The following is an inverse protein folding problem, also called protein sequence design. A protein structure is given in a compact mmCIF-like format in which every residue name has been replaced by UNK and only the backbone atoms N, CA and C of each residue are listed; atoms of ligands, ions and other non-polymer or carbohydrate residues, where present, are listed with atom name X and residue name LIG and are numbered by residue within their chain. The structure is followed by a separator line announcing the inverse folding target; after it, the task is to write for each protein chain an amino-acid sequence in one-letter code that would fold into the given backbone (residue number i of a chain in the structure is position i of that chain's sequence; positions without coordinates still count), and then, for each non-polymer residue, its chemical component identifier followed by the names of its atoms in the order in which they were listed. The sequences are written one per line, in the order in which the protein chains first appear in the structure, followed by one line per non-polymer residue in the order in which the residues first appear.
data_IF_073634660173
#
_entry.id   IF_073634660173
#
_cell.length_a   1.000
_cell.length_b   1.000
_cell.length_c   1.000
_cell.angle_alpha   90.00
_cell.angle_beta   90.00
_cell.angle_gamma   90.00
#
_symmetry.space_group_name_H-M   'P 1'
#
loop_
_entity.id
_entity.type
_entity.pdbx_description
1 polymer ?
#
# COMPACT_ATOMS: atom_id res chain seq x y z
N UNK A 1 34.94 -15.19 2.97
CA UNK A 1 36.42 -14.41 1.82
C UNK A 1 36.44 -15.19 0.62
N UNK A 2 36.19 -14.61 -0.45
CA UNK A 2 36.87 -13.12 -0.63
C UNK A 2 36.21 -12.44 -1.67
N UNK A 3 36.85 -11.30 -1.59
CA UNK A 3 36.31 -10.22 -2.70
C UNK A 3 38.07 -10.42 -3.44
N UNK A 4 37.72 -9.83 -4.38
CA UNK A 4 38.65 -8.78 -5.24
C UNK A 4 38.03 -7.98 -6.40
N UNK A 5 38.45 -7.25 -6.57
CA UNK A 5 38.25 -5.74 -7.16
C UNK A 5 39.03 -5.26 -8.35
N UNK A 6 38.30 -3.71 -8.60
CA UNK A 6 38.61 -2.94 -9.54
C UNK A 6 38.17 -2.95 -10.91
N UNK A 7 38.52 -2.21 -11.90
CA UNK A 7 38.99 -0.86 -11.89
C UNK A 7 37.86 0.69 -12.91
N UNK A 8 38.23 1.69 -12.19
CA UNK A 8 37.67 2.77 -12.52
C UNK A 8 37.89 3.57 -13.92
N UNK A 9 36.88 4.24 -14.17
CA UNK A 9 36.91 5.33 -15.06
C UNK A 9 35.43 6.51 -15.30
N UNK A 10 36.04 7.22 -14.90
CA UNK A 10 35.57 9.18 -15.02
C UNK A 10 34.62 9.71 -15.57
N UNK A 11 33.88 10.80 -15.03
CA UNK A 11 33.00 11.68 -15.57
C UNK A 11 32.25 12.60 -14.88
N UNK A 12 33.30 13.80 -14.52
CA UNK A 12 33.28 14.95 -14.26
C UNK A 12 32.11 15.11 -12.81
N UNK A 13 33.03 15.49 -11.48
CA UNK A 13 32.07 16.43 -10.41
C UNK A 13 32.79 17.92 -10.63
N UNK A 14 31.68 18.48 -10.47
CA UNK A 14 31.85 19.90 -10.77
C UNK A 14 32.39 20.76 -8.90
N UNK A 15 33.10 21.15 -9.24
CA UNK A 15 33.75 21.48 -7.73
C UNK A 15 33.99 23.06 -8.48
N UNK A 16 33.04 24.38 -7.33
CA UNK A 16 32.92 25.36 -7.27
C UNK A 16 32.99 26.18 -5.49
N UNK A 17 34.23 26.64 -5.53
CA UNK A 17 34.82 26.39 -3.44
C UNK A 17 33.97 27.32 -2.98
N UNK A 18 33.74 27.53 -1.39
CA UNK A 18 33.74 28.41 -0.47
C UNK A 18 34.74 29.12 0.35
N UNK A 19 34.50 30.74 0.37
CA UNK A 19 35.13 31.35 0.71
C UNK A 19 34.74 33.07 0.58
N UNK A 20 33.93 33.87 1.44
CA UNK A 20 34.95 33.93 2.57
C UNK A 20 34.48 34.53 4.16
N UNK A 21 35.04 34.21 5.45
CA UNK A 21 34.66 34.75 6.38
C UNK A 21 35.99 35.58 6.91
N UNK A 22 34.70 36.71 7.39
CA UNK A 22 35.76 38.28 7.39
C UNK A 22 35.95 37.57 9.37
N UNK A 23 37.64 39.00 9.66
CA UNK A 23 37.59 39.25 10.57
C UNK A 23 38.69 40.00 10.24
N UNK A 24 39.14 41.24 11.40
CA UNK A 24 38.94 42.65 10.95
C UNK A 24 39.74 43.79 11.28
N UNK A 25 39.83 44.87 10.99
CA UNK A 25 40.73 46.01 11.88
C UNK A 25 41.92 46.37 11.18
N UNK A 26 41.48 47.34 10.49
CA UNK A 26 42.65 49.07 10.82
C UNK A 26 42.10 50.44 10.38
N UNK A 27 42.73 51.06 10.85
CA UNK A 27 41.50 52.04 11.22
C UNK A 27 41.43 53.55 10.05
N UNK A 28 40.88 54.44 10.19
CA UNK A 28 40.57 55.66 9.47
C UNK A 28 40.42 56.28 8.52
N UNK A 29 38.90 56.18 8.29
CA UNK A 29 38.52 57.50 7.82
C UNK A 29 37.22 57.51 8.16
N UNK A 30 36.95 59.51 8.25
CA UNK A 30 35.79 59.90 8.51
C UNK A 30 34.49 60.17 7.78
N UNK A 31 33.15 60.24 8.21
CA UNK A 31 31.87 60.45 7.98
C UNK A 31 31.52 60.30 6.98
N UNK A 32 30.15 60.00 7.75
CA UNK A 32 28.61 60.15 7.08
C UNK A 32 28.47 59.34 5.96
N UNK A 33 27.31 58.52 5.92
CA UNK A 33 26.57 58.22 5.58
C UNK A 33 25.39 57.37 6.28
N UNK A 34 24.54 57.36 6.70
CA UNK A 34 23.42 56.50 7.73
C UNK A 34 23.09 55.63 7.07
N UNK A 35 22.81 53.98 7.62
CA UNK A 35 22.67 53.50 7.36
C UNK A 35 21.97 52.86 6.46
N UNK A 36 22.72 51.46 5.84
CA UNK A 36 21.98 50.83 4.45
C UNK A 36 20.54 50.05 5.21
N UNK A 37 19.67 50.94 5.09
CA UNK A 37 17.90 50.41 4.62
C UNK A 37 17.89 49.53 4.31
N UNK A 38 17.71 48.59 5.59
CA UNK A 38 16.44 47.52 5.53
C UNK A 38 16.19 47.03 3.97
N UNK A 39 16.69 45.79 3.76
CA UNK A 39 15.85 44.75 2.72
C UNK A 39 14.79 45.11 2.06
N UNK A 40 15.29 46.61 1.05
CA UNK A 40 14.30 47.22 0.19
C UNK A 40 14.44 46.46 -0.97
N UNK A 41 12.88 45.69 -0.84
CA UNK A 41 12.29 45.08 -2.31
C UNK A 41 12.23 45.95 -2.92
N UNK A 42 13.32 46.37 -4.16
CA UNK A 42 13.52 47.53 -4.84
C UNK A 42 12.16 46.90 -6.25
N UNK A 43 11.90 47.78 -6.80
CA UNK A 43 10.46 47.11 -7.88
C UNK A 43 10.76 46.45 -8.55
N UNK A 44 10.65 45.01 -8.21
CA UNK A 44 10.62 43.74 -9.01
C UNK A 44 10.43 43.74 -10.35
N UNK A 45 11.44 43.50 -11.34
CA UNK A 45 10.94 43.96 -12.88
C UNK A 45 9.86 43.36 -13.12
N UNK A 46 8.83 43.86 -14.17
CA UNK A 46 7.55 43.06 -14.62
C UNK A 46 7.60 42.06 -15.14
N UNK A 47 9.11 41.39 -15.57
CA UNK A 47 9.55 40.29 -16.49
C UNK A 47 9.56 39.38 -14.89
N UNK A 48 9.63 39.49 -13.82
CA UNK A 48 10.06 39.18 -12.76
C UNK A 48 9.19 38.32 -11.80
N UNK A 49 7.90 39.42 -11.64
CA UNK A 49 6.69 39.21 -11.56
C UNK A 49 5.86 38.46 -12.78
N UNK A 50 5.84 38.32 -14.13
CA UNK A 50 5.19 37.56 -14.88
C UNK A 50 5.96 35.81 -15.13
N UNK A 51 7.11 35.98 -14.19
CA UNK A 51 8.05 34.41 -13.85
C UNK A 51 7.25 34.04 -12.61
N UNK A 52 7.05 34.47 -11.76
CA UNK A 52 6.20 34.39 -10.30
C UNK A 52 5.10 33.54 -10.19
N UNK A 53 4.31 34.91 -10.66
CA UNK A 53 2.96 34.29 -11.22
C UNK A 53 2.61 33.26 -12.37
N UNK A 54 3.41 32.61 -13.19
CA UNK A 54 3.36 31.02 -13.79
C UNK A 54 4.07 30.43 -13.10
N UNK A 55 4.82 30.49 -12.32
CA UNK A 55 5.25 29.56 -11.46
C UNK A 55 4.38 29.34 -10.19
N UNK A 56 3.78 29.90 -9.43
CA UNK A 56 2.42 29.68 -8.86
C UNK A 56 1.32 29.61 -9.32
N UNK A 57 0.99 29.54 -10.65
CA UNK A 57 0.08 28.81 -11.28
C UNK A 57 0.39 27.36 -11.49
N UNK A 58 1.58 26.99 -12.12
CA UNK A 58 1.57 25.69 -12.03
C UNK A 58 1.44 24.66 -10.73
N UNK A 59 2.52 25.42 -9.49
CA UNK A 59 2.34 24.65 -7.99
C UNK A 59 1.07 24.74 -8.13
N UNK A 60 -0.07 25.52 -7.88
CA UNK A 60 -1.71 25.50 -7.87
C UNK A 60 -1.97 24.41 -8.21
N UNK A 61 -1.81 24.03 -9.49
CA UNK A 61 -2.69 22.93 -10.46
C UNK A 61 -1.82 21.72 -10.22
N UNK A 62 -0.89 21.44 -9.94
CA UNK A 62 0.25 20.38 -9.22
C UNK A 62 -0.88 20.13 -7.55
N UNK A 63 -1.16 21.03 -6.46
CA UNK A 63 -1.39 20.91 -5.54
C UNK A 63 -3.24 20.41 -5.27
N UNK A 64 -3.79 20.80 -6.78
CA UNK A 64 -5.36 20.78 -7.28
C UNK A 64 -5.44 19.31 -7.45
N UNK A 65 -4.59 18.83 -8.17
CA UNK A 65 -4.77 17.08 -8.71
C UNK A 65 -3.85 16.89 -7.39
N UNK A 66 -3.69 16.66 -6.31
CA UNK A 66 -2.84 16.03 -5.09
C UNK A 66 -4.03 16.17 -3.96
N UNK A 67 -4.90 16.97 -3.98
CA UNK A 67 -6.04 17.17 -3.27
C UNK A 67 -7.23 16.55 -3.72
N UNK A 68 -7.40 16.08 -5.38
CA UNK A 68 -8.45 15.53 -6.03
C UNK A 68 -8.29 13.94 -5.66
N UNK A 69 -7.11 13.55 -5.94
CA UNK A 69 -6.50 12.42 -5.84
C UNK A 69 -6.60 11.93 -4.20
N UNK A 70 -6.16 12.56 -3.06
CA UNK A 70 -7.07 12.62 -1.98
C UNK A 70 -8.65 12.08 -1.48
N UNK A 71 -8.98 13.19 -2.06
CA UNK A 71 -10.43 13.30 -1.98
C UNK A 71 -11.14 11.40 -2.77
N UNK A 72 -10.63 11.40 -3.81
CA UNK A 72 -10.92 10.24 -4.80
C UNK A 72 -10.73 9.15 -3.43
N UNK A 73 -9.33 8.90 -3.06
CA UNK A 73 -8.81 7.86 -2.52
C UNK A 73 -9.74 7.49 -1.33
N UNK A 74 -10.14 9.34 -0.27
CA UNK A 74 -11.21 8.70 0.77
C UNK A 74 -12.54 8.13 0.41
N UNK A 75 -12.97 8.17 -0.51
CA UNK A 75 -14.20 7.15 -1.36
C UNK A 75 -13.92 5.89 -1.61
N UNK A 76 -12.68 5.42 -1.57
CA UNK A 76 -12.23 4.14 -2.33
C UNK A 76 -12.43 3.04 -0.75
N UNK A 77 -11.80 4.06 0.47
CA UNK A 77 -11.67 3.55 1.78
C UNK A 77 -12.83 3.27 2.82
N UNK A 78 -12.90 2.24 3.02
CA UNK A 78 -13.89 2.12 4.19
C UNK A 78 -14.15 2.92 5.22
N UNK A 79 -14.73 3.56 5.65
CA UNK A 79 -15.18 4.15 6.94
C UNK A 79 -14.12 5.59 6.72
N UNK A 80 -13.88 6.18 5.57
CA UNK A 80 -13.47 7.71 5.73
C UNK A 80 -14.05 8.97 5.43
N UNK A 81 -15.74 8.24 4.92
CA UNK A 81 -17.09 9.30 4.52
C UNK A 81 -17.79 9.21 5.76
N UNK A 82 -17.99 8.82 6.69
CA UNK A 82 -18.56 8.46 7.77
C UNK A 82 -18.64 9.19 8.87
N UNK A 83 -17.22 9.34 8.86
CA UNK A 83 -16.36 10.52 9.80
C UNK A 83 -16.31 11.82 9.84
N UNK A 84 -17.17 12.58 10.01
CA UNK A 84 -17.14 13.76 9.94
C UNK A 84 -16.89 14.74 11.03
N UNK A 85 -16.07 14.08 11.92
CA UNK A 85 -15.17 14.54 13.14
C UNK A 85 -14.33 15.16 12.36
N UNK A 86 -13.50 15.77 12.93
CA UNK A 86 -12.32 17.06 11.90
C UNK A 86 -11.13 16.48 11.93
N UNK A 87 -11.18 15.06 12.14
CA UNK A 87 -9.57 14.12 12.17
C UNK A 87 -10.35 13.18 11.30
N UNK A 88 -11.05 12.48 10.53
CA UNK A 88 -11.52 11.32 9.98
C UNK A 88 -11.24 11.81 7.82
N UNK A 89 -12.05 13.38 8.07
CA UNK A 89 -12.09 14.14 6.85
C UNK A 89 -10.60 14.21 6.23
N UNK A 90 -9.99 14.82 7.40
CA UNK A 90 -8.48 15.51 7.07
C UNK A 90 -7.95 14.61 6.11
N UNK A 91 -6.84 15.57 5.57
CA UNK A 91 -6.20 14.85 4.34
C UNK A 91 -4.78 13.61 5.22
N UNK A 92 -4.37 13.76 6.43
CA UNK A 92 -3.52 12.96 6.82
C UNK A 92 -4.76 11.69 7.75
N UNK A 93 -5.84 11.90 7.74
CA UNK A 93 -6.56 11.24 8.59
C UNK A 93 -6.85 9.71 7.25
N UNK A 94 -7.09 10.71 5.92
CA UNK A 94 -7.50 10.20 4.92
C UNK A 94 -6.30 8.55 4.92
N UNK A 95 -5.05 9.75 4.43
CA UNK A 95 -3.71 8.68 4.31
C UNK A 95 -3.30 7.69 5.39
N UNK A 96 -3.76 8.04 6.62
CA UNK A 96 -3.33 7.63 7.34
C UNK A 96 -4.67 5.99 7.28
N UNK A 97 -5.67 5.92 7.53
CA UNK A 97 -7.03 4.76 6.90
C UNK A 97 -5.96 4.46 5.63
N UNK A 98 -6.18 4.91 4.42
CA UNK A 98 -6.07 4.12 3.19
C UNK A 98 -4.87 3.25 3.79
N UNK A 99 -3.53 4.26 4.58
CA UNK A 99 -1.82 2.78 4.89
C UNK A 99 -2.80 1.63 6.17
N UNK A 100 -3.79 1.85 6.88
CA UNK A 100 -4.13 0.81 7.81
C UNK A 100 -4.89 -0.17 6.79
N UNK A 101 -5.94 0.25 5.67
CA UNK A 101 -7.17 -0.48 4.95
C UNK A 101 -5.87 -1.80 3.82
N UNK A 102 -4.73 -1.01 3.43
CA UNK A 102 -3.96 -1.17 2.67
C UNK A 102 -3.39 -2.85 3.11
N UNK A 103 -2.91 -2.70 4.41
CA UNK A 103 -2.43 -3.50 5.55
C UNK A 103 -3.30 -4.65 5.55
N UNK A 104 -4.68 -4.51 6.23
CA UNK A 104 -5.75 -5.32 6.54
C UNK A 104 -5.95 -5.88 4.95
N UNK A 105 -6.38 -5.13 3.72
CA UNK A 105 -6.33 -6.06 2.68
C UNK A 105 -5.52 -7.17 2.10
N UNK A 106 -4.31 -6.79 1.86
CA UNK A 106 -3.09 -7.80 2.22
C UNK A 106 -3.22 -9.10 3.06
N UNK A 107 -3.60 -8.70 4.73
CA UNK A 107 -3.64 -9.71 5.74
C UNK A 107 -5.22 -10.83 4.85
N UNK A 108 -6.12 -9.93 5.17
CA UNK A 108 -7.20 -10.42 4.69
C UNK A 108 -7.42 -11.34 3.27
N UNK A 109 -6.34 -11.01 1.94
CA UNK A 109 -6.16 -12.03 1.17
C UNK A 109 -5.53 -13.16 1.04
N UNK A 110 -3.88 -12.73 2.45
CA UNK A 110 -3.74 -13.90 2.71
C UNK A 110 -4.37 -15.01 2.99
N UNK A 111 -4.95 -14.54 4.12
CA UNK A 111 -6.20 -15.87 5.00
C UNK A 111 -7.45 -15.89 3.82
N UNK A 112 -7.76 -15.30 2.91
CA UNK A 112 -8.36 -16.09 2.23
C UNK A 112 -7.66 -17.00 1.18
N UNK A 113 -6.66 -17.04 0.55
CA UNK A 113 -6.09 -17.96 0.53
C UNK A 113 -5.24 -19.15 0.77
N UNK A 114 -5.43 -19.06 2.57
CA UNK A 114 -5.30 -20.07 3.10
C UNK A 114 -6.94 -21.24 3.39
N UNK A 115 -7.81 -20.55 3.45
CA UNK A 115 -9.12 -20.73 3.33
C UNK A 115 -9.30 -21.37 1.93
N UNK A 116 -8.95 -20.96 1.00
CA UNK A 116 -9.39 -21.53 -0.35
C UNK A 116 -8.82 -22.87 -0.27
N UNK A 117 -7.21 -23.15 -0.04
CA UNK A 117 -6.59 -24.61 0.56
C UNK A 117 -7.25 -25.15 1.21
N UNK A 118 -7.86 -24.68 2.39
CA UNK A 118 -8.38 -25.77 3.16
C UNK A 118 -9.59 -26.13 2.15
N UNK A 119 -10.19 -25.47 1.77
CA UNK A 119 -11.74 -25.82 1.16
C UNK A 119 -11.39 -27.02 0.09
N UNK A 120 -10.48 -26.66 -0.94
CA UNK A 120 -9.84 -27.71 -2.03
C UNK A 120 -9.35 -29.29 -1.36
N UNK A 121 -8.71 -29.03 0.44
CA UNK A 121 -8.56 -30.40 0.60
C UNK A 121 -9.68 -30.74 1.27
N UNK A 122 -10.45 -29.95 1.75
CA UNK A 122 -11.89 -30.41 2.32
C UNK A 122 -12.37 -31.43 1.42
N UNK A 123 -12.75 -30.79 -0.15
CA UNK A 123 -13.28 -31.62 -1.13
C UNK A 123 -12.91 -32.50 -1.60
N UNK A 124 -11.15 -32.66 -1.34
CA UNK A 124 -10.46 -33.97 -1.95
C UNK A 124 -11.14 -35.09 -1.12
N UNK A 125 -11.27 -34.60 0.76
CA UNK A 125 -11.54 -35.81 1.68
C UNK A 125 -12.59 -36.28 1.25
N UNK A 126 -13.64 -35.24 1.36
CA UNK A 126 -15.26 -35.51 0.76
C UNK A 126 -15.40 -36.48 -0.28
N UNK A 127 -14.38 -36.30 -1.73
CA UNK A 127 -14.76 -36.97 -2.59
C UNK A 127 -13.82 -38.44 -2.21
N UNK A 128 -13.33 -38.41 -1.44
CA UNK A 128 -12.85 -40.02 -1.24
C UNK A 128 -13.39 -40.51 -0.39
N UNK A 129 -14.43 -40.05 1.16
CA UNK A 129 -14.95 -40.27 1.42
C UNK A 129 -16.61 -41.22 0.60
N UNK A 130 -17.13 -39.90 -0.27
CA UNK A 130 -17.79 -40.48 -1.46
C UNK A 130 -17.97 -41.75 -1.86
N UNK A 131 -16.45 -41.98 -2.32
CA UNK A 131 -15.84 -43.16 -3.16
C UNK A 131 -15.97 -44.60 -2.34
N UNK A 132 -15.57 -44.26 -0.82
CA UNK A 132 -15.38 -45.10 -0.14
C UNK A 132 -17.16 -45.94 0.49
N UNK A 133 -17.63 -44.88 0.29
CA UNK A 133 -19.43 -45.33 0.72
C UNK A 133 -19.75 -45.90 -0.20
N UNK A 134 -19.03 -45.50 -1.49
CA UNK A 134 -20.26 -46.34 -2.67
C UNK A 134 -19.50 -48.00 -2.53
N UNK A 135 -17.85 -47.92 -2.51
CA UNK A 135 -17.61 -49.62 -2.50
C UNK A 135 -18.13 -50.27 -1.65
N UNK A 136 -18.47 -50.01 -0.23
CA UNK A 136 -19.08 -50.55 0.61
C UNK A 136 -20.61 -50.81 0.85
N UNK A 137 -20.90 -50.13 -0.10
CA UNK A 137 -22.02 -50.15 -0.74
C UNK A 137 -22.78 -51.37 -1.42
N UNK A 138 -21.79 -51.14 -2.69
CA UNK A 138 -21.18 -52.25 -3.38
C UNK A 138 -21.21 -53.92 -2.77
N UNK A 139 -20.09 -53.86 -2.30
CA UNK A 139 -19.81 -54.81 -0.85
C UNK A 139 -21.07 -55.89 -0.32
N UNK A 140 -21.43 -54.60 0.37
CA UNK A 140 -22.88 -55.07 0.85
C UNK A 140 -23.45 -55.14 -0.27
N UNK A 141 -24.15 -54.85 -1.32
CA UNK A 141 -24.98 -55.45 -2.11
C UNK A 141 -24.77 -56.74 -2.80
N UNK A 142 -22.86 -57.23 -2.89
CA UNK A 142 -22.89 -58.15 -3.58
C UNK A 142 -23.04 -59.28 -2.36
N UNK A 143 -22.73 -59.09 -1.13
CA UNK A 143 -22.80 -59.76 -0.09
C UNK A 143 -24.35 -60.18 0.20
N UNK A 144 -25.80 -59.58 0.11
CA UNK A 144 -26.48 -59.59 0.40
C UNK A 144 -27.03 -60.57 -0.29
N UNK A 145 -26.51 -60.25 -1.97
CA UNK A 145 -26.65 -61.37 -2.90
C UNK A 145 -26.64 -62.61 -2.95
N UNK A 146 -25.42 -62.74 -2.53
CA UNK A 146 -24.61 -64.46 -2.22
C UNK A 146 -25.41 -64.80 -0.80
N UNK A 147 -26.05 -64.05 0.09
CA UNK A 147 -26.89 -64.58 1.53
C UNK A 147 -28.14 -64.68 0.73
N UNK A 148 -28.99 -64.59 0.18
CA UNK A 148 -29.95 -64.39 -0.52
C UNK A 148 -29.89 -65.82 -1.48
N UNK A 149 -28.95 -66.03 -2.39
CA UNK A 149 -28.49 -67.12 -3.08
C UNK A 149 -28.51 -68.22 -2.27
N UNK A 150 -27.85 -68.47 -1.02
CA UNK A 150 -27.83 -69.38 0.03
C UNK A 150 -28.99 -69.65 1.13
N UNK A 151 -29.85 -68.63 0.67
CA UNK A 151 -31.37 -68.86 1.49
C UNK A 151 -31.41 -68.42 3.08
N UNK A 152 -30.47 -67.66 3.03
CA UNK A 152 -30.22 -67.26 4.60
C UNK A 152 -31.14 -65.49 4.69
N UNK A 153 -32.23 -65.75 5.39
CA UNK A 153 -33.16 -64.28 5.07
C UNK A 153 -31.84 -63.53 6.43
N UNK A 154 -32.16 -61.99 5.26
CA UNK A 154 -31.64 -60.75 6.21
C UNK A 154 -32.59 -60.36 6.97
N UNK A 155 -32.61 -60.31 8.20
CA UNK A 155 -33.50 -59.73 9.44
C UNK A 155 -33.55 -57.80 9.01
N UNK A 156 -34.35 -57.29 8.25
CA UNK A 156 -34.23 -55.87 7.92
C UNK A 156 -33.49 -55.15 8.71
N UNK A 157 -33.30 -54.26 8.10
CA UNK A 157 -33.22 -53.07 8.66
C UNK A 157 -34.29 -52.02 9.22
N UNK A 158 -34.77 -51.65 10.32
CA UNK A 158 -36.16 -50.87 10.54
C UNK A 158 -36.30 -49.57 10.04
N UNK A 159 -36.37 -48.79 8.81
CA UNK A 159 -36.03 -47.30 8.29
C UNK A 159 -36.23 -46.70 9.94
N UNK A 160 -35.00 -45.64 10.06
CA UNK A 160 -34.89 -44.28 11.30
C UNK A 160 -35.95 -43.63 10.96
N UNK A 161 -36.96 -43.50 11.84
CA UNK A 161 -38.10 -42.30 11.89
C UNK A 161 -37.68 -40.77 12.30
#
# INVERSE_FOLDING_TARGET
MMTPPDVIQTGTQRTIAPRTQSYPADENELLQHEGLNWKMDGPRTPRDERRRAQHNEVERRRRDKINNWIVTLSKIIPDCNMDSTKTGASKGGILSKACDYIRELRQSNQRLQESLKEVERIQVDNELCRQQIEELKNENALLRAQLQQHGIEMVGETPPQ
#
